data_IF_778262123391
#
_entry.id   IF_778262123391
#
_cell.length_a   1.000
_cell.length_b   1.000
_cell.length_c   1.000
_cell.angle_alpha   90.00
_cell.angle_beta   90.00
_cell.angle_gamma   90.00
#
_symmetry.space_group_name_H-M   'P 1'
#
loop_
_entity.id
_entity.type
_entity.pdbx_description
1 polymer ?
#
# COMPACT_ATOMS: atom_id res chain seq x y z
N UNK A 1 -50.47 -6.22 -23.36
CA UNK A 1 -48.91 -6.50 -23.96
C UNK A 1 -48.22 -4.44 -23.74
N UNK A 2 -46.91 -4.61 -23.52
CA UNK A 2 -46.09 -3.38 -23.64
C UNK A 2 -46.37 -2.71 -21.90
N UNK A 3 -45.26 -3.03 -21.05
CA UNK A 3 -43.89 -2.12 -20.75
C UNK A 3 -43.36 -1.30 -20.45
N UNK A 4 -42.51 -0.72 -19.70
CA UNK A 4 -41.73 0.04 -19.58
C UNK A 4 -42.48 0.80 -17.69
N UNK A 5 -42.05 0.88 -16.32
CA UNK A 5 -40.53 1.78 -16.48
C UNK A 5 -39.79 1.28 -14.69
N UNK A 6 -38.68 0.55 -15.08
CA UNK A 6 -37.85 0.39 -14.04
C UNK A 6 -36.42 0.79 -14.87
N UNK A 7 -36.22 1.69 -14.91
CA UNK A 7 -34.81 2.65 -15.34
C UNK A 7 -34.55 3.96 -14.30
N UNK A 8 -35.02 3.80 -12.71
CA UNK A 8 -34.45 5.20 -12.26
C UNK A 8 -33.75 4.66 -10.59
N UNK A 9 -33.54 3.36 -10.35
CA UNK A 9 -32.94 2.77 -9.32
C UNK A 9 -31.48 2.29 -9.90
N UNK A 10 -31.44 2.20 -10.99
CA UNK A 10 -29.90 1.86 -11.41
C UNK A 10 -29.09 2.79 -11.64
N UNK A 11 -29.09 3.99 -12.05
CA UNK A 11 -28.34 5.25 -11.55
C UNK A 11 -27.96 5.37 -10.77
N UNK A 12 -28.58 5.43 -9.47
CA UNK A 12 -28.54 6.15 -7.81
C UNK A 12 -27.43 5.31 -7.47
N UNK A 13 -27.69 3.70 -7.75
CA UNK A 13 -26.33 3.13 -6.79
C UNK A 13 -25.32 2.62 -8.16
N UNK A 14 -25.28 3.43 -9.11
CA UNK A 14 -23.82 3.63 -9.88
C UNK A 14 -23.19 4.91 -9.36
N UNK A 15 -24.09 5.75 -8.59
CA UNK A 15 -23.70 7.09 -7.78
C UNK A 15 -23.20 6.70 -6.98
N UNK A 16 -23.33 6.16 -5.69
CA UNK A 16 -22.36 5.63 -4.36
C UNK A 16 -21.16 4.69 -5.12
N UNK A 17 -21.27 4.16 -6.05
CA UNK A 17 -20.10 3.23 -6.65
C UNK A 17 -18.94 3.67 -6.77
N UNK A 18 -18.58 4.79 -7.53
CA UNK A 18 -18.01 5.22 -8.18
C UNK A 18 -16.61 6.15 -6.89
N UNK A 19 -17.45 6.52 -5.74
CA UNK A 19 -16.79 7.63 -5.38
C UNK A 19 -15.75 6.50 -3.94
N UNK A 20 -14.61 6.50 -4.41
CA UNK A 20 -13.60 5.77 -3.24
C UNK A 20 -12.72 6.84 -3.16
N UNK A 21 -12.93 6.99 -1.66
CA UNK A 21 -12.37 7.81 -0.79
C UNK A 21 -11.15 6.65 -0.46
N UNK A 22 -10.05 7.61 -0.58
CA UNK A 22 -9.08 6.40 -0.42
C UNK A 22 -8.35 7.15 1.57
N UNK A 23 -8.87 7.70 1.55
CA UNK A 23 -8.46 7.82 2.83
C UNK A 23 -7.87 7.19 3.91
N UNK A 24 -8.70 5.67 3.77
CA UNK A 24 -8.55 4.57 4.32
C UNK A 24 -7.22 3.94 4.48
N UNK A 25 -6.07 4.54 3.67
CA UNK A 25 -5.23 4.16 3.04
C UNK A 25 -4.25 4.26 4.15
N UNK A 26 -2.89 3.60 5.03
CA UNK A 26 -2.65 3.52 5.82
C UNK A 26 -1.49 4.93 5.10
N UNK A 27 -0.83 5.90 5.93
CA UNK A 27 0.02 6.64 5.89
C UNK A 27 1.35 6.37 5.80
N UNK A 28 1.92 5.59 6.41
CA UNK A 28 3.24 4.55 6.48
C UNK A 28 3.25 3.94 5.17
N UNK A 29 2.30 3.31 4.79
CA UNK A 29 2.01 2.36 3.23
C UNK A 29 2.28 2.88 2.52
N UNK A 30 1.13 4.59 2.14
CA UNK A 30 1.78 5.38 0.91
C UNK A 30 3.01 5.71 0.88
N UNK A 31 3.90 5.81 2.18
CA UNK A 31 4.82 6.71 2.25
C UNK A 31 6.25 6.11 1.77
N UNK A 32 5.78 4.24 2.26
CA UNK A 32 6.71 3.61 1.70
C UNK A 32 6.54 3.12 -0.06
N UNK A 33 5.19 2.91 -0.70
CA UNK A 33 4.91 3.14 -1.56
C UNK A 33 5.71 4.40 -2.19
N UNK A 34 5.60 5.77 -2.17
CA UNK A 34 5.92 6.44 -2.71
C UNK A 34 6.85 6.37 -3.18
N UNK A 35 8.27 5.99 -1.69
CA UNK A 35 9.50 6.33 -1.85
C UNK A 35 9.83 5.36 -3.18
N UNK A 36 9.41 4.03 -3.25
CA UNK A 36 9.45 2.84 -3.92
C UNK A 36 9.37 3.24 -5.53
N UNK A 37 8.61 4.09 -6.20
CA UNK A 37 8.22 4.14 -7.46
C UNK A 37 9.03 5.98 -7.19
N UNK A 38 9.63 6.62 -6.76
CA UNK A 38 10.50 7.79 -6.78
C UNK A 38 11.90 6.96 -6.76
N UNK A 39 12.44 6.26 -6.35
CA UNK A 39 13.27 5.64 -6.28
C UNK A 39 13.77 4.47 -7.93
N UNK A 40 12.51 4.22 -7.99
CA UNK A 40 12.98 3.75 -9.39
C UNK A 40 12.78 4.64 -10.80
N UNK A 41 12.22 5.35 -10.37
CA UNK A 41 11.63 6.44 -11.76
C UNK A 41 13.05 7.67 -11.46
N UNK A 42 13.17 7.82 -10.57
CA UNK A 42 14.80 8.46 -10.40
C UNK A 42 15.98 8.42 -11.28
N UNK A 43 15.85 6.61 -11.59
CA UNK A 43 16.65 5.50 -12.16
C UNK A 43 16.30 5.63 -13.55
N UNK A 44 15.11 4.88 -13.55
CA UNK A 44 14.60 4.75 -14.94
C UNK A 44 13.48 6.14 -15.87
N UNK A 45 13.62 7.21 -15.12
CA UNK A 45 12.59 8.41 -16.03
C UNK A 45 11.59 8.41 -15.78
N UNK A 46 10.90 9.43 -15.41
CA UNK A 46 9.32 9.49 -15.08
C UNK A 46 8.63 9.81 -16.30
N UNK A 47 8.95 9.76 -17.57
CA UNK A 47 8.70 9.64 -18.57
C UNK A 47 8.03 8.48 -19.13
N UNK A 48 8.54 7.51 -18.22
CA UNK A 48 7.67 6.09 -18.84
C UNK A 48 6.71 5.58 -17.88
N UNK A 49 6.25 6.29 -16.56
CA UNK A 49 5.38 6.01 -15.69
C UNK A 49 3.76 5.80 -16.45
N UNK A 50 3.46 6.87 -16.97
CA UNK A 50 2.27 7.07 -17.86
C UNK A 50 2.06 5.65 -18.35
N UNK A 51 3.06 5.51 -19.56
CA UNK A 51 2.93 4.34 -19.92
C UNK A 51 2.98 3.01 -19.61
N UNK A 52 3.15 2.68 -18.67
CA UNK A 52 3.78 1.62 -17.56
C UNK A 52 2.02 1.60 -16.33
N UNK A 53 1.87 2.13 -16.26
CA UNK A 53 0.19 2.74 -16.15
C UNK A 53 -0.92 2.28 -16.96
N UNK A 54 -0.73 2.74 -18.24
CA UNK A 54 -1.77 2.08 -19.40
C UNK A 54 -0.87 0.84 -19.85
N UNK A 55 -0.07 0.09 -20.27
CA UNK A 55 0.23 -1.04 -20.05
C UNK A 55 0.04 -1.86 -19.31
N UNK A 56 -0.07 -1.53 -17.73
CA UNK A 56 -0.79 -2.63 -16.66
C UNK A 56 -2.20 -2.63 -16.77
N UNK A 57 -2.79 -1.83 -17.74
CA UNK A 57 -4.22 -1.81 -18.13
C UNK A 57 -5.24 -1.36 -17.08
N UNK A 58 -4.68 0.00 -16.40
CA UNK A 58 -5.16 0.33 -15.46
C UNK A 58 -5.48 1.58 -15.93
N UNK A 59 -5.95 1.88 -17.42
CA UNK A 59 -6.61 3.39 -17.69
C UNK A 59 -8.12 3.06 -17.17
N UNK A 60 -8.85 2.12 -17.70
CA UNK A 60 -10.52 1.87 -17.25
C UNK A 60 -10.22 1.82 -15.70
N UNK A 61 -9.55 1.40 -14.58
CA UNK A 61 -9.90 1.55 -13.31
C UNK A 61 -9.48 3.22 -13.09
N UNK A 62 -8.59 3.57 -13.01
CA UNK A 62 -8.41 5.32 -13.19
C UNK A 62 -9.14 5.93 -13.38
N UNK A 63 -9.99 6.03 -14.51
CA UNK A 63 -11.15 6.72 -15.04
C UNK A 63 -12.42 6.36 -14.42
N UNK A 64 -12.35 5.08 -14.07
CA UNK A 64 -13.74 4.76 -13.10
C UNK A 64 -13.87 5.69 -11.97
N UNK A 65 -13.03 5.83 -10.94
CA UNK A 65 -12.97 5.98 -9.61
C UNK A 65 -12.93 8.05 -9.76
N UNK A 66 -14.13 8.16 -9.21
CA UNK A 66 -13.28 10.30 -9.43
C UNK A 66 -11.97 10.81 -8.59
N UNK A 67 -11.51 10.23 -6.99
CA UNK A 67 -10.33 10.24 -6.94
C UNK A 67 -8.97 10.72 -7.83
N UNK A 68 -8.83 9.42 -8.79
CA UNK A 68 -8.29 9.02 -9.60
C UNK A 68 -8.44 9.61 -10.55
N UNK A 69 -9.36 9.76 -11.28
CA UNK A 69 -10.35 10.72 -13.00
C UNK A 69 -9.32 11.94 -12.38
N UNK A 70 -9.70 12.50 -10.99
CA UNK A 70 -9.39 13.97 -10.82
C UNK A 70 -7.92 14.10 -10.69
N UNK A 71 -7.33 13.24 -10.16
CA UNK A 71 -5.61 13.59 -10.23
C UNK A 71 -5.03 13.37 -11.62
N UNK A 72 -5.51 12.58 -12.31
CA UNK A 72 -5.25 12.10 -13.86
C UNK A 72 -5.29 13.58 -14.34
N UNK A 73 -6.39 13.80 -14.23
CA UNK A 73 -6.74 15.35 -15.15
C UNK A 73 -5.88 16.31 -14.69
N UNK A 74 -5.45 16.65 -13.49
CA UNK A 74 -4.57 17.48 -12.98
C UNK A 74 -3.41 17.49 -13.68
N UNK A 75 -2.67 16.21 -13.88
CA UNK A 75 -1.06 15.42 -13.61
C UNK A 75 -1.58 15.77 -15.23
N UNK A 76 -2.59 15.71 -16.12
CA UNK A 76 -2.40 15.67 -17.73
C UNK A 76 -2.37 17.13 -18.18
N UNK A 77 -3.41 18.04 -17.33
CA UNK A 77 -3.25 19.77 -18.11
C UNK A 77 -2.39 20.69 -17.49
N UNK A 78 -1.64 19.93 -16.71
CA UNK A 78 -0.24 20.78 -16.02
C UNK A 78 0.63 20.98 -17.57
N UNK A 79 0.79 22.68 -17.32
CA UNK A 79 2.12 22.57 -17.72
C UNK A 79 3.34 22.42 -17.41
N UNK A 80 3.66 22.05 -16.05
CA UNK A 80 4.51 21.27 -15.54
C UNK A 80 4.90 19.99 -15.22
N UNK A 81 6.16 19.88 -16.35
CA UNK A 81 6.35 18.28 -16.20
C UNK A 81 6.49 18.04 -14.91
N UNK A 82 7.30 18.37 -13.68
CA UNK A 82 7.57 18.38 -12.17
C UNK A 82 6.00 17.77 -11.70
N UNK A 83 5.01 18.93 -11.96
CA UNK A 83 3.80 18.42 -11.13
C UNK A 83 2.89 17.38 -11.99
N UNK A 84 3.08 17.34 -13.69
CA UNK A 84 3.12 15.99 -14.11
C UNK A 84 3.06 14.53 -13.06
N UNK A 85 4.13 14.11 -13.12
CA UNK A 85 5.39 13.40 -12.83
C UNK A 85 4.57 13.41 -11.55
N UNK A 86 4.87 14.67 -10.45
CA UNK A 86 4.12 13.69 -9.17
C UNK A 86 2.96 13.65 -9.07
N UNK A 87 1.64 14.06 -10.17
CA UNK A 87 0.28 13.43 -10.19
C UNK A 87 0.34 12.15 -10.82
N UNK A 88 1.11 11.47 -11.57
CA UNK A 88 1.34 10.16 -11.75
C UNK A 88 1.97 9.26 -10.69
N UNK A 89 2.79 9.71 -9.48
CA UNK A 89 3.18 9.29 -8.58
C UNK A 89 2.22 9.09 -7.85
N UNK A 90 1.67 9.98 -7.45
CA UNK A 90 0.41 10.13 -6.32
C UNK A 90 -0.70 9.09 -6.57
N UNK A 91 -1.38 8.95 -8.02
CA UNK A 91 -1.63 7.94 -8.92
C UNK A 91 -1.59 6.29 -8.38
N UNK A 92 -0.13 6.23 -9.04
CA UNK A 92 0.82 4.59 -8.99
C UNK A 92 0.84 4.60 -7.57
N UNK A 93 1.33 5.57 -6.30
CA UNK A 93 1.33 5.20 -5.14
C UNK A 93 -0.01 4.88 -4.49
N UNK A 94 -1.15 5.11 -4.67
CA UNK A 94 -2.56 4.71 -4.24
C UNK A 94 -2.87 3.40 -5.29
N UNK A 95 -2.35 3.28 -6.33
CA UNK A 95 -2.88 1.72 -6.23
C UNK A 95 -2.09 0.50 -6.17
N UNK A 96 -0.59 0.90 -6.39
CA UNK A 96 0.10 0.01 -5.45
C UNK A 96 0.14 -0.16 -3.86
N UNK A 97 -0.58 0.80 -3.05
CA UNK A 97 -1.17 0.44 -1.72
C UNK A 97 -2.06 -0.66 -1.59
N UNK A 98 -3.11 -0.25 -2.54
CA UNK A 98 -4.28 -0.74 -2.83
C UNK A 98 -4.18 -2.15 -3.36
N UNK A 99 -3.03 -2.63 -4.11
CA UNK A 99 -2.26 -3.80 -4.22
C UNK A 99 -1.75 -4.60 -3.29
N UNK A 100 -0.72 -4.14 -2.43
CA UNK A 100 -0.54 -4.47 -1.22
C UNK A 100 -1.20 -5.06 0.04
N UNK A 101 -2.24 -4.19 0.07
CA UNK A 101 -3.41 -4.05 1.43
C UNK A 101 -4.29 -5.68 0.90
N UNK A 102 -4.98 -5.80 -0.58
CA UNK A 102 -5.32 -6.62 -1.02
C UNK A 102 -4.58 -7.85 -1.28
N UNK A 103 -3.04 -7.82 -1.17
CA UNK A 103 -2.39 -8.74 -1.45
C UNK A 103 -2.00 -9.87 -0.19
N UNK A 104 -2.53 -9.03 0.88
CA UNK A 104 -1.93 -9.19 2.13
C UNK A 104 -0.41 -9.48 2.35
N UNK A 105 0.11 -8.44 1.40
CA UNK A 105 1.95 -8.60 1.46
C UNK A 105 2.71 -7.83 2.55
N UNK A 106 3.68 -8.34 2.97
CA UNK A 106 4.29 -8.20 4.05
C UNK A 106 3.38 -8.28 6.14
N UNK A 107 2.27 -8.63 5.69
CA UNK A 107 0.81 -8.69 6.85
C UNK A 107 0.58 -7.11 7.21
N UNK A 108 0.45 -6.33 5.81
CA UNK A 108 -0.05 -5.26 5.73
C UNK A 108 -1.57 -5.53 6.33
N UNK A 109 -2.38 -6.30 5.85
CA UNK A 109 -3.72 -6.58 6.00
C UNK A 109 -4.21 -6.99 7.23
N UNK A 110 -2.89 -7.72 8.19
CA UNK A 110 -3.12 -8.37 9.06
C UNK A 110 -3.18 -6.89 10.27
N UNK A 111 -2.63 -5.61 9.99
CA UNK A 111 -2.35 -4.71 10.65
C UNK A 111 -3.21 -3.86 10.83
N UNK A 112 -3.75 -3.52 9.41
CA UNK A 112 -4.93 -2.77 9.06
C UNK A 112 -6.51 -3.50 7.84
N UNK A 113 -6.82 -4.37 9.03
CA UNK A 113 -7.94 -5.60 8.48
C UNK A 113 -8.87 -4.54 7.77
N UNK A 114 -9.39 -3.29 8.13
CA UNK A 114 -10.71 -2.74 7.59
C UNK A 114 -10.13 -2.11 6.26
N UNK A 115 -8.92 -1.92 6.27
CA UNK A 115 -7.93 -0.98 5.16
C UNK A 115 -7.82 -1.92 4.34
N UNK A 116 -7.67 -3.23 3.99
CA UNK A 116 -7.33 -4.75 3.25
C UNK A 116 -8.72 -5.05 3.01
N UNK A 117 -9.79 -5.32 3.83
CA UNK A 117 -10.85 -5.74 3.44
C UNK A 117 -11.77 -4.55 2.46
N UNK A 118 -11.30 -3.08 2.14
CA UNK A 118 -11.48 -2.25 1.93
C UNK A 118 -10.77 -2.21 0.18
N UNK A 119 -9.87 -2.12 0.50
CA UNK A 119 -8.54 -2.33 -0.38
C UNK A 119 -9.33 -3.60 -1.49
N UNK A 120 -9.54 -5.01 -1.19
CA UNK A 120 -10.22 -5.42 -1.82
C UNK A 120 -11.49 -5.26 -2.74
N UNK A 121 -12.56 -4.57 -1.82
CA UNK A 121 -13.82 -4.59 -2.30
C UNK A 121 -13.57 -3.52 -3.56
N UNK A 122 -12.62 -2.33 -3.42
CA UNK A 122 -12.41 -1.68 -4.35
C UNK A 122 -11.69 -2.09 -5.82
N UNK A 123 -10.27 -3.13 -5.53
CA UNK A 123 -10.30 -3.95 -6.61
C UNK A 123 -11.06 -5.13 -7.49
N UNK A 124 -11.38 -5.79 -6.61
CA UNK A 124 -12.46 -6.76 -6.73
C UNK A 124 -13.47 -6.26 -7.64
N UNK A 125 -13.91 -4.68 -7.45
CA UNK A 125 -14.99 -4.10 -8.37
C UNK A 125 -14.35 -4.41 -10.44
N UNK A 126 -13.21 -4.63 -10.58
CA UNK A 126 -12.35 -4.79 -11.87
C UNK A 126 -12.75 -6.17 -12.18
N UNK A 127 -13.18 -5.79 -13.55
CA UNK A 127 -13.46 -7.18 -14.09
C UNK A 127 -12.38 -7.13 -15.29
N UNK A 128 -11.75 -8.46 -14.99
CA UNK A 128 -10.72 -9.13 -16.16
C UNK A 128 -9.68 -8.62 -16.54
N UNK A 129 -8.75 -8.00 -14.65
CA UNK A 129 -7.53 -8.07 -15.04
C UNK A 129 -6.69 -8.41 -13.93
N UNK A 130 -5.53 -8.83 -13.99
CA UNK A 130 -4.68 -9.04 -13.04
C UNK A 130 -5.11 -7.69 -11.74
N UNK A 131 -5.33 -8.45 -10.46
CA UNK A 131 -5.46 -7.73 -9.28
C UNK A 131 -4.49 -6.71 -8.69
N UNK A 132 -3.09 -7.06 -9.40
CA UNK A 132 -1.91 -6.82 -8.55
C UNK A 132 -0.49 -6.27 -9.71
N UNK A 133 -1.12 -5.75 -10.78
CA UNK A 133 -0.09 -4.80 -11.78
C UNK A 133 0.96 -4.20 -11.40
N UNK A 134 0.50 -3.11 -10.38
CA UNK A 134 1.93 -2.19 -10.36
C UNK A 134 3.03 -3.54 -9.32
N UNK A 135 2.16 -3.94 -8.26
CA UNK A 135 3.15 -4.97 -8.18
C UNK A 135 4.27 -5.96 -8.81
N UNK A 136 3.70 -6.20 -9.81
CA UNK A 136 4.52 -6.92 -11.21
C UNK A 136 5.41 -5.99 -11.55
N UNK A 137 5.31 -4.86 -11.55
CA UNK A 137 6.25 -4.15 -12.25
C UNK A 137 7.38 -3.62 -10.99
N UNK A 138 7.19 -3.07 -9.67
CA UNK A 138 7.83 -2.58 -8.91
C UNK A 138 8.76 -3.79 -7.74
N UNK A 139 8.23 -4.88 -7.71
CA UNK A 139 8.18 -5.95 -6.71
C UNK A 139 9.02 -7.17 -7.42
N UNK A 140 9.26 -6.70 -9.27
CA UNK A 140 9.50 -8.22 -9.97
C UNK A 140 11.08 -7.78 -10.25
N UNK A 141 12.30 -8.91 -10.01
CA UNK A 141 11.78 -10.13 -10.39
C UNK A 141 11.25 -10.88 -9.20
N UNK A 142 10.24 -12.03 -9.39
CA UNK A 142 9.67 -12.24 -8.10
C UNK A 142 10.08 -13.95 -7.99
N UNK A 143 11.55 -14.37 -8.29
CA UNK A 143 12.09 -15.48 -8.22
C UNK A 143 12.89 -14.82 -7.32
N UNK A 144 13.02 -13.68 -6.55
CA UNK A 144 13.36 -12.69 -5.45
C UNK A 144 12.74 -11.67 -5.32
N UNK A 145 11.45 -11.79 -4.61
CA UNK A 145 11.20 -10.88 -4.06
C UNK A 145 12.20 -10.27 -3.19
N UNK A 146 12.83 -9.25 -3.47
CA UNK A 146 14.43 -9.06 -2.58
C UNK A 146 14.24 -8.43 -1.05
N UNK A 147 14.92 -9.28 -0.18
CA UNK A 147 14.47 -9.05 1.11
C UNK A 147 14.77 -7.76 1.13
N UNK A 148 15.22 -6.72 0.54
CA UNK A 148 14.92 -5.39 0.35
C UNK A 148 13.86 -4.80 0.49
N UNK A 149 13.09 -5.09 -0.99
CA UNK A 149 11.77 -4.67 -1.09
C UNK A 149 10.55 -5.29 -0.30
N UNK A 150 10.75 -6.28 0.44
CA UNK A 150 10.12 -7.09 1.48
C UNK A 150 10.93 -6.03 2.67
N UNK A 151 11.57 -5.46 3.11
CA UNK A 151 11.78 -4.76 4.16
C UNK A 151 11.41 -3.14 4.01
N UNK A 152 11.68 -2.83 2.59
CA UNK A 152 11.40 -1.70 2.48
C UNK A 152 9.75 -1.41 3.10
N UNK A 153 9.61 -2.30 2.50
CA UNK A 153 7.69 -2.45 2.52
C UNK A 153 6.99 -2.92 3.72
N UNK A 154 8.01 -3.90 4.61
CA UNK A 154 7.61 -4.00 5.95
C UNK A 154 6.73 -2.96 6.81
N UNK A 155 5.75 -3.14 7.71
CA UNK A 155 5.44 -2.33 8.58
C UNK A 155 6.13 -1.93 9.86
N UNK A 156 6.50 -0.19 9.70
CA UNK A 156 7.42 -0.31 10.65
C UNK A 156 7.48 -0.83 11.92
N UNK A 157 7.28 -1.21 12.91
CA UNK A 157 7.89 -2.16 14.05
C UNK A 157 7.36 -1.29 15.15
N UNK A 158 7.06 -0.01 15.02
CA UNK A 158 6.64 0.71 16.03
C UNK A 158 5.67 0.51 16.99
N UNK A 159 4.66 -1.10 16.50
CA UNK A 159 4.20 -1.27 17.75
C UNK A 159 4.00 -2.61 18.33
N UNK A 160 5.23 -2.80 18.16
CA UNK A 160 5.76 -3.79 18.62
C UNK A 160 6.19 -3.49 20.49
N UNK A 161 6.61 -2.11 20.90
CA UNK A 161 6.77 -1.69 21.90
C UNK A 161 5.29 -1.50 22.95
N UNK A 162 4.35 -1.46 22.40
CA UNK A 162 3.31 -1.63 22.67
C UNK A 162 2.70 -3.09 23.59
N UNK A 163 2.94 -4.34 22.14
CA UNK A 163 2.74 -5.50 22.62
C UNK A 163 3.80 -6.13 23.58
N UNK A 164 4.78 -5.57 23.00
CA UNK A 164 5.67 -6.37 24.52
C UNK A 164 5.72 -6.20 25.53
N UNK A 165 5.34 -4.62 25.60
CA UNK A 165 5.04 -3.78 27.00
C UNK A 165 3.57 -4.59 27.73
N UNK A 166 2.51 -4.93 26.93
CA UNK A 166 1.22 -5.14 27.37
C UNK A 166 1.37 -7.18 27.62
N UNK A 167 2.25 -7.52 26.71
CA UNK A 167 3.04 -8.79 27.33
C UNK A 167 3.74 -8.87 28.67
N UNK A 168 4.25 -7.99 28.76
CA UNK A 168 5.39 -7.92 29.94
C UNK A 168 4.00 -7.79 31.03
N UNK A 169 3.37 -7.17 30.72
CA UNK A 169 2.31 -6.74 31.87
C UNK A 169 1.46 -7.85 32.14
N UNK A 170 1.47 -8.38 31.07
CA UNK A 170 0.94 -10.21 31.56
C UNK A 170 1.38 -10.85 32.06
N UNK A 171 1.51 -11.11 33.45
CA UNK A 171 2.33 -12.10 34.22
C UNK A 171 2.64 -13.86 33.28
N UNK A 172 3.24 -13.75 32.76
CA UNK A 172 3.55 -14.76 31.86
C UNK A 172 3.58 -16.14 33.05
N UNK A 173 2.40 -17.37 32.95
CA UNK A 173 2.41 -18.12 33.51
C UNK A 173 3.42 -19.52 33.13
N UNK A 174 4.02 -19.36 32.03
CA UNK A 174 4.63 -20.51 31.56
C UNK A 174 6.30 -20.30 31.88
N UNK A 175 6.94 -21.18 32.11
CA UNK A 175 8.79 -21.23 32.40
C UNK A 175 9.36 -20.91 30.70
N UNK A 176 9.00 -21.65 29.84
CA UNK A 176 9.04 -21.22 28.53
C UNK A 176 9.55 -20.04 28.07
N UNK A 177 8.17 -19.29 28.34
CA UNK A 177 7.91 -17.60 28.51
C UNK A 177 9.03 -16.80 28.67
N UNK A 178 8.95 -16.96 29.71
CA UNK A 178 9.93 -16.06 31.04
C UNK A 178 11.56 -16.81 30.30
N UNK A 179 11.78 -17.52 29.75
CA UNK A 179 13.51 -17.75 29.44
C UNK A 179 13.94 -16.99 27.89
N UNK A 180 12.11 -16.85 26.79
CA UNK A 180 12.28 -16.23 25.96
C UNK A 180 12.21 -14.67 26.17
N UNK A 181 11.51 -14.09 27.06
CA UNK A 181 11.84 -12.89 27.73
C UNK A 181 13.03 -12.33 27.92
N UNK A 182 13.93 -13.38 28.90
CA UNK A 182 15.63 -12.99 29.21
C UNK A 182 16.61 -12.88 28.07
N UNK A 183 15.96 -13.78 26.87
CA UNK A 183 17.09 -13.68 25.36
C UNK A 183 17.12 -12.44 24.79
N UNK A 184 15.33 -11.74 24.60
CA UNK A 184 15.33 -11.04 24.28
C UNK A 184 15.75 -9.46 24.58
N UNK A 185 15.82 -9.59 26.50
CA UNK A 185 16.25 -8.76 27.15
C UNK A 185 17.52 -8.49 26.71
N UNK A 186 18.17 -9.63 27.15
CA UNK A 186 19.58 -9.66 26.95
C UNK A 186 20.05 -8.97 25.52
N UNK A 187 19.23 -9.45 24.29
CA UNK A 187 19.60 -8.52 22.95
C UNK A 187 19.62 -7.56 22.79
N UNK A 188 18.96 -6.53 23.61
CA UNK A 188 18.49 -5.51 23.51
C UNK A 188 19.46 -4.58 24.64
N UNK A 189 19.81 -4.96 25.34
CA UNK A 189 20.82 -4.72 26.04
C UNK A 189 22.02 -5.03 25.50
N UNK A 190 22.49 -5.88 24.57
CA UNK A 190 23.89 -5.78 23.94
C UNK A 190 24.11 -4.86 23.34
N UNK A 191 22.59 -4.46 22.17
CA UNK A 191 22.61 -3.52 21.19
C UNK A 191 22.48 -2.18 21.60
N UNK A 192 22.20 -1.55 23.05
CA UNK A 192 22.86 -1.02 23.76
C UNK A 192 24.13 -0.38 23.76
N UNK A 193 24.46 -1.11 24.33
CA UNK A 193 25.91 -1.60 24.60
C UNK A 193 27.01 -1.63 23.44
N UNK A 194 26.83 -2.01 22.47
CA UNK A 194 27.24 -2.05 21.23
C UNK A 194 27.00 -0.31 20.40
N UNK A 195 25.52 0.38 21.19
CA UNK A 195 25.80 1.55 20.48
C UNK A 195 26.41 2.87 21.44
N UNK A 196 26.93 2.79 22.34
CA UNK A 196 27.74 2.81 23.60
C UNK A 196 28.98 2.96 23.18
N UNK A 197 29.37 2.07 22.34
CA UNK A 197 31.15 1.49 22.20
C UNK A 197 31.59 2.42 20.88
N UNK A 198 30.60 2.85 20.18
CA UNK A 198 31.03 3.79 18.94
C UNK A 198 31.02 5.28 19.16
N UNK A 199 30.89 5.55 20.14
CA UNK A 199 30.65 6.87 20.38
C UNK A 199 32.37 7.27 20.93
N UNK A 200 33.25 6.79 21.22
CA UNK A 200 34.75 6.75 22.04
C UNK A 200 35.95 7.14 21.09
#
# INVERSE_FOLDING_TARGET
MANVTNGANDVALAGEINDVDLGFLPADLTAQCRNLIESYHDIHGYACLPDMLWRARLGPFIERHHEFRQRLRKASTTRSAKKSNQGFVEIATAILSLEILASSFAGWTALYPEAGASAHAVLKRQSGGSQTPLMDFYLYPPKYVSSAAIAKLTPPRTNQTGEFGLYRMSKPELAGERLALGYVSEMLQKSDDAALLEQH
#
